data_IF_391009295492
#
_entry.id   IF_391009295492
#
_cell.length_a   1.000
_cell.length_b   1.000
_cell.length_c   1.000
_cell.angle_alpha   90.00
_cell.angle_beta   90.00
_cell.angle_gamma   90.00
#
_symmetry.space_group_name_H-M   'P 1'
#
loop_
_entity.id
_entity.type
_entity.pdbx_description
1 polymer ?
#
# COMPACT_ATOMS: atom_id res chain seq x y z
N UNK A 1 10.64 0.32 -33.68
CA UNK A 1 11.43 0.63 -32.78
C UNK A 1 12.13 -0.17 -31.91
N UNK A 2 13.42 -0.18 -32.62
CA UNK A 2 14.80 -1.35 -31.79
C UNK A 2 14.23 -1.98 -30.73
N UNK A 3 14.39 -0.80 -29.39
CA UNK A 3 14.02 -0.82 -27.86
C UNK A 3 12.67 -1.63 -27.75
N UNK A 4 11.39 -1.53 -28.28
CA UNK A 4 10.39 -2.05 -28.08
C UNK A 4 10.49 -3.23 -28.65
N UNK A 5 10.79 -3.45 -29.73
CA UNK A 5 11.56 -5.16 -30.29
C UNK A 5 11.99 -6.46 -29.33
N UNK A 6 13.10 -5.42 -28.39
CA UNK A 6 13.00 -6.08 -27.17
C UNK A 6 12.28 -6.55 -25.52
N UNK A 7 10.99 -6.20 -25.96
CA UNK A 7 9.81 -6.89 -24.86
C UNK A 7 9.25 -7.84 -24.98
N UNK A 8 9.51 -8.88 -24.63
CA UNK A 8 8.54 -9.53 -25.13
C UNK A 8 7.87 -10.30 -23.95
N UNK A 9 7.22 -9.45 -22.96
CA UNK A 9 6.03 -9.95 -22.07
C UNK A 9 5.30 -9.09 -22.69
N UNK A 10 3.67 -9.26 -22.71
CA UNK A 10 2.25 -8.98 -22.54
C UNK A 10 1.68 -8.34 -21.48
N UNK A 11 2.01 -8.49 -20.29
CA UNK A 11 1.46 -8.26 -19.02
C UNK A 11 1.37 -6.55 -19.59
N UNK A 12 -0.02 -6.32 -18.66
CA UNK A 12 -0.33 -4.47 -18.79
C UNK A 12 0.13 -4.50 -17.37
N UNK A 13 1.34 -4.28 -16.80
CA UNK A 13 1.10 -3.67 -15.47
C UNK A 13 2.96 -4.37 -15.13
N UNK A 14 2.90 -3.24 -13.77
CA UNK A 14 4.39 -3.66 -13.24
C UNK A 14 4.13 -4.53 -11.69
N UNK A 15 4.42 -5.95 -11.80
CA UNK A 15 4.21 -6.59 -11.00
C UNK A 15 5.04 -6.39 -9.77
N UNK A 16 5.95 -5.21 -10.11
CA UNK A 16 6.92 -4.96 -9.05
C UNK A 16 5.96 -4.35 -7.30
N UNK A 17 4.50 -4.17 -7.86
CA UNK A 17 3.83 -3.90 -6.77
C UNK A 17 2.80 -4.81 -6.02
N UNK A 18 3.53 -5.66 -6.20
CA UNK A 18 2.77 -7.26 -5.32
C UNK A 18 4.02 -7.41 -4.64
N UNK A 19 5.47 -7.36 -4.56
CA UNK A 19 6.66 -7.64 -4.25
C UNK A 19 6.64 -6.67 -2.55
N UNK A 20 5.96 -5.49 -2.60
CA UNK A 20 6.58 -4.79 -1.48
C UNK A 20 5.67 -4.98 -0.49
N UNK A 21 5.57 -5.15 0.92
CA UNK A 21 4.73 -5.12 2.21
C UNK A 21 4.38 -3.48 2.09
N UNK A 22 3.00 -3.26 2.87
CA UNK A 22 2.34 -2.08 2.73
C UNK A 22 3.27 -1.34 3.70
N UNK A 23 3.55 -0.02 3.37
CA UNK A 23 4.10 0.77 4.48
C UNK A 23 3.57 2.02 4.11
N UNK A 24 2.98 2.14 4.93
CA UNK A 24 1.84 3.70 4.75
C UNK A 24 2.38 5.04 5.84
N UNK A 25 2.90 5.86 5.00
CA UNK A 25 3.17 7.02 5.20
C UNK A 25 2.42 7.34 7.02
N UNK A 26 3.00 7.26 7.92
CA UNK A 26 2.34 7.71 8.92
C UNK A 26 1.64 9.06 9.19
N UNK A 27 2.04 10.15 8.22
CA UNK A 27 0.97 11.65 8.89
C UNK A 27 -0.01 11.76 7.34
N UNK A 28 0.28 11.12 5.93
CA UNK A 28 -0.69 11.22 4.73
C UNK A 28 -1.36 10.01 4.35
N UNK A 29 -0.47 8.87 4.96
CA UNK A 29 -1.12 7.44 4.62
C UNK A 29 -0.67 7.15 3.23
N UNK A 30 0.51 7.38 2.76
CA UNK A 30 0.65 7.35 1.23
C UNK A 30 1.99 6.24 1.34
N UNK A 31 1.67 5.14 -0.04
CA UNK A 31 2.47 3.75 0.50
C UNK A 31 4.15 3.98 0.16
N UNK A 32 4.83 4.14 0.71
CA UNK A 32 6.17 4.35 0.57
C UNK A 32 6.92 3.42 -0.53
N UNK A 33 7.14 3.42 -2.06
CA UNK A 33 7.67 2.29 -2.73
C UNK A 33 8.99 2.54 -2.76
N UNK A 34 10.05 3.60 -1.55
CA UNK A 34 10.82 3.10 -2.23
C UNK A 34 11.72 1.81 -0.75
N UNK A 35 12.13 1.03 -1.73
CA UNK A 35 12.46 -0.35 -1.13
C UNK A 35 13.81 -0.51 -1.05
N UNK A 36 14.73 -1.28 -0.69
CA UNK A 36 15.99 -2.15 -1.15
C UNK A 36 15.46 -3.47 -1.31
N UNK A 37 15.54 -3.86 -2.77
CA UNK A 37 15.46 -4.81 -3.01
C UNK A 37 16.93 -5.87 -3.70
N UNK A 38 16.96 -6.92 -3.62
CA UNK A 38 18.35 -7.79 -3.77
C UNK A 38 17.41 -8.53 -5.57
N UNK A 39 18.89 -8.23 -6.78
CA UNK A 39 18.63 -8.81 -7.78
C UNK A 39 19.41 -9.92 -8.36
N UNK A 40 19.07 -10.93 -8.82
CA UNK A 40 19.83 -11.70 -9.56
C UNK A 40 19.76 -12.21 -10.71
N UNK A 41 20.56 -12.92 -11.53
CA UNK A 41 20.62 -13.65 -12.81
C UNK A 41 19.01 -14.51 -13.05
N UNK A 42 18.29 -14.67 -13.41
CA UNK A 42 17.04 -15.81 -13.82
C UNK A 42 17.46 -16.80 -14.14
N UNK A 43 17.08 -18.11 -13.59
CA UNK A 43 17.18 -19.14 -13.47
C UNK A 43 16.62 -19.80 -14.30
N UNK A 44 16.85 -21.17 -15.31
CA UNK A 44 16.02 -22.11 -16.04
C UNK A 44 14.79 -22.55 -15.45
N UNK A 45 14.67 -22.39 -14.30
CA UNK A 45 12.79 -22.95 -13.77
C UNK A 45 12.10 -21.63 -13.93
N UNK A 46 12.59 -20.01 -13.31
CA UNK A 46 12.19 -19.18 -13.55
C UNK A 46 11.49 -18.80 -14.52
N UNK A 47 9.88 -18.70 -14.17
CA UNK A 47 8.83 -18.24 -15.21
C UNK A 47 8.50 -16.61 -14.76
N UNK A 48 8.04 -16.18 -16.47
CA UNK A 48 7.28 -14.76 -16.22
C UNK A 48 6.36 -15.10 -15.59
N UNK A 49 6.18 -13.78 -14.47
CA UNK A 49 5.03 -13.74 -13.37
C UNK A 49 5.25 -14.87 -12.20
N UNK A 50 6.44 -15.47 -12.29
CA UNK A 50 6.69 -16.42 -10.52
C UNK A 50 6.72 -14.85 -9.54
N UNK A 51 5.50 -14.48 -8.83
CA UNK A 51 5.37 -14.16 -7.93
C UNK A 51 4.96 -14.63 -6.63
N UNK A 52 5.98 -14.17 -5.50
CA UNK A 52 5.37 -14.98 -4.31
C UNK A 52 5.72 -14.06 -3.26
N UNK A 53 4.50 -14.07 -2.23
CA UNK A 53 4.71 -12.83 -1.73
C UNK A 53 3.96 -13.56 0.45
N UNK A 54 4.71 -13.38 1.08
CA UNK A 54 4.17 -13.96 2.63
C UNK A 54 3.61 -12.60 3.18
N UNK A 55 2.40 -12.66 3.07
CA UNK A 55 1.26 -12.62 3.44
C UNK A 55 1.11 -11.79 4.96
N UNK A 56 1.86 -13.07 5.78
CA UNK A 56 2.12 -12.54 7.27
C UNK A 56 3.61 -11.71 7.68
N UNK A 57 4.23 -11.95 7.05
CA UNK A 57 5.67 -10.58 6.96
C UNK A 57 4.97 -9.46 6.25
N UNK A 58 3.43 -9.18 5.53
CA UNK A 58 3.56 -7.63 4.69
C UNK A 58 2.19 -7.16 5.68
N UNK A 59 1.64 -8.25 6.59
CA UNK A 59 0.51 -7.70 7.46
C UNK A 59 1.36 -7.44 8.82
N UNK A 60 2.52 -7.86 9.42
CA UNK A 60 3.39 -7.29 10.50
C UNK A 60 3.97 -6.54 10.08
N UNK A 61 4.32 -5.95 8.76
CA UNK A 61 4.94 -4.56 8.32
C UNK A 61 4.43 -3.71 8.74
N UNK A 62 2.90 -3.72 7.88
CA UNK A 62 1.70 -2.86 8.11
C UNK A 62 1.42 -2.84 9.40
N UNK A 63 1.32 -3.65 10.35
CA UNK A 63 1.31 -3.32 11.69
C UNK A 63 2.36 -2.43 12.63
N UNK A 64 3.47 -2.92 12.21
CA UNK A 64 4.69 -2.01 12.85
C UNK A 64 4.39 -0.27 12.30
N UNK A 65 4.32 0.20 10.97
CA UNK A 65 3.98 1.26 10.45
C UNK A 65 2.40 1.67 11.18
N UNK A 66 1.79 1.18 11.20
CA UNK A 66 0.54 1.84 12.01
C UNK A 66 0.20 2.25 13.16
N UNK A 67 1.13 1.87 14.13
CA UNK A 67 2.16 2.06 15.32
C UNK A 67 2.74 3.73 15.15
N UNK A 68 2.76 4.47 14.12
CA UNK A 68 3.48 5.53 14.26
C UNK A 68 2.21 6.27 13.91
N UNK A 69 1.31 5.60 13.25
CA UNK A 69 -0.11 6.94 13.21
C UNK A 69 -0.63 7.86 14.85
N UNK A 70 -1.24 8.90 13.83
CA UNK A 70 -2.06 9.25 15.25
C UNK A 70 -3.10 9.16 14.87
N UNK A 71 -4.57 8.32 16.02
CA UNK A 71 -5.60 7.87 15.64
C UNK A 71 -6.16 8.88 15.43
N UNK A 72 -7.19 9.09 14.82
CA UNK A 72 -8.11 9.66 14.35
C UNK A 72 -9.18 10.12 14.89
N UNK A 73 -10.00 9.57 15.80
CA UNK A 73 -10.48 10.12 17.23
C UNK A 73 -9.73 10.86 17.82
N UNK A 74 -8.66 10.92 18.21
CA UNK A 74 -7.95 12.04 19.03
C UNK A 74 -7.27 13.25 18.12
N UNK A 75 -7.47 13.17 16.76
CA UNK A 75 -6.13 14.04 15.89
C UNK A 75 -7.04 14.66 15.23
N UNK A 76 -8.42 13.97 14.86
CA UNK A 76 -9.45 14.49 13.11
C UNK A 76 -10.01 15.40 13.84
N UNK A 77 -10.00 16.79 12.68
CA UNK A 77 -9.79 18.19 13.43
C UNK A 77 -11.92 17.93 13.40
N UNK A 78 -12.85 16.96 12.58
CA UNK A 78 -13.94 17.01 12.51
C UNK A 78 -14.59 15.67 12.75
N UNK A 79 -13.65 14.91 13.68
CA UNK A 79 -14.15 13.45 13.81
C UNK A 79 -14.07 12.23 12.68
N UNK A 80 -13.40 12.55 11.33
CA UNK A 80 -13.62 11.32 10.08
C UNK A 80 -12.18 10.69 10.22
N UNK A 81 -12.54 9.82 9.27
CA UNK A 81 -11.06 8.99 9.47
C UNK A 81 -10.31 9.50 8.67
N UNK A 82 -10.68 10.57 7.92
CA UNK A 82 -9.96 11.67 6.67
C UNK A 82 -10.31 12.71 6.56
N UNK A 83 -9.84 13.88 6.11
CA UNK A 83 -10.48 14.83 5.43
C UNK A 83 -11.44 14.70 4.45
N UNK A 84 -12.35 15.37 4.47
CA UNK A 84 -13.53 15.62 3.49
C UNK A 84 -13.05 16.45 2.38
N UNK A 85 -12.44 17.55 2.67
CA UNK A 85 -11.85 18.90 1.43
C UNK A 85 -10.46 18.32 0.88
N UNK A 86 -10.46 16.71 0.88
CA UNK A 86 -8.89 16.74 -0.02
C UNK A 86 -9.90 15.98 -1.29
N UNK A 87 -8.78 16.59 -2.64
CA UNK A 87 -9.50 15.97 -3.61
C UNK A 87 -9.40 14.48 -3.80
N UNK A 88 -9.89 13.37 -4.48
CA UNK A 88 -9.57 12.47 -4.53
C UNK A 88 -10.47 11.57 -5.93
N UNK A 89 -9.79 11.14 -7.04
CA UNK A 89 -10.48 9.78 -7.53
C UNK A 89 -11.26 9.27 -7.01
N UNK A 90 -12.52 9.30 -7.44
CA UNK A 90 -13.87 8.28 -6.73
C UNK A 90 -13.80 8.45 -5.43
N UNK A 91 -14.59 10.18 -5.48
CA UNK A 91 -14.52 10.39 -3.65
C UNK A 91 -15.65 9.42 -3.21
N UNK A 92 -15.57 8.72 -1.63
CA UNK A 92 -16.51 8.16 -1.40
C UNK A 92 -17.70 8.78 -0.93
N UNK A 93 -18.85 8.42 -0.62
CA UNK A 93 -20.28 8.86 0.18
C UNK A 93 -19.78 9.40 1.46
N UNK A 94 -20.33 10.22 2.02
CA UNK A 94 -19.71 10.92 3.37
C UNK A 94 -19.92 10.20 4.31
N UNK A 95 -20.90 8.84 4.38
CA UNK A 95 -21.18 8.25 5.30
C UNK A 95 -20.02 7.23 5.37
N UNK A 96 -19.10 6.91 4.62
CA UNK A 96 -17.49 6.39 4.49
C UNK A 96 -16.65 7.40 5.12
N UNK A 97 -16.93 8.43 5.96
CA UNK A 97 -15.76 9.13 6.61
C UNK A 97 -15.97 8.77 7.70
N UNK A 98 -17.52 8.39 8.12
CA UNK A 98 -17.69 8.38 9.79
C UNK A 98 -17.03 7.33 10.39
N UNK A 99 -15.87 7.64 11.97
CA UNK A 99 -15.47 6.84 12.37
C UNK A 99 -16.44 5.61 12.96
N UNK A 100 -15.91 4.55 13.36
CA UNK A 100 -17.09 3.24 14.08
C UNK A 100 -17.20 3.92 15.42
N UNK A 101 -18.59 3.91 16.31
CA UNK A 101 -19.11 4.25 17.24
C UNK A 101 -18.15 3.20 18.37
N UNK A 102 -17.48 2.37 18.20
CA UNK A 102 -16.59 2.17 19.30
C UNK A 102 -15.45 2.07 18.70
N UNK A 103 -14.46 2.92 19.38
CA UNK A 103 -13.31 3.22 19.68
C UNK A 103 -12.26 3.39 21.01
N UNK A 104 -12.93 2.65 21.75
CA UNK A 104 -12.75 3.06 23.09
C UNK A 104 -11.87 1.60 23.82
N UNK A 105 -11.50 0.63 22.60
CA UNK A 105 -10.10 -0.11 22.85
C UNK A 105 -9.05 0.64 22.55
N UNK A 106 -7.97 1.27 23.70
CA UNK A 106 -6.72 1.17 23.70
C UNK A 106 -6.61 0.12 23.96
N UNK A 107 -5.21 -0.23 23.03
CA UNK A 107 -4.28 -1.52 23.14
C UNK A 107 -4.04 -1.86 24.49
#
# INVERSE_FOLDING_TARGET
DPDTARIWWTDVGVHQNLTFPVHPDPISGMHCWHQAVRVRKAEASDSPGDISVDLEKSRSVYHTWLQFTRPADEHSPDGTRRPFWLLRPLKPARDFYRLPEEVSGKP
#
